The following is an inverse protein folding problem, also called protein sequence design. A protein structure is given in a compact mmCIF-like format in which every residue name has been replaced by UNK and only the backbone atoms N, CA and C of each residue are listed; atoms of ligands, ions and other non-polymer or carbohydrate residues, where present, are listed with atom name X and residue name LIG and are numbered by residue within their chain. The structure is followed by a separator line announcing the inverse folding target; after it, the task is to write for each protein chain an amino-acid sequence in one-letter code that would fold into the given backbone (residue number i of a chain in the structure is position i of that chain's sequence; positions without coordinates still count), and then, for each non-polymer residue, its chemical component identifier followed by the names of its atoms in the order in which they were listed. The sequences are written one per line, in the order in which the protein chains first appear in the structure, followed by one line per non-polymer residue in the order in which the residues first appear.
data_IF_067487715846
#
_entry.id   IF_067487715846
#
_cell.length_a   1.000
_cell.length_b   1.000
_cell.length_c   1.000
_cell.angle_alpha   90.00
_cell.angle_beta   90.00
_cell.angle_gamma   90.00
#
_symmetry.space_group_name_H-M   'P 1'
#
loop_
_entity.id
_entity.type
_entity.pdbx_description
1 polymer ?
#
# COMPACT_ATOMS: atom_id res chain seq x y z
N UNK A 1 -5.57 -2.87 10.72
CA UNK A 1 -4.35 -3.18 10.65
C UNK A 1 -4.42 -4.91 11.21
N UNK A 2 -3.52 -5.59 10.62
CA UNK A 2 -3.56 -7.09 10.58
C UNK A 2 -2.18 -7.12 11.66
N UNK A 3 -1.86 -7.86 12.24
CA UNK A 3 -0.33 -7.97 13.11
C UNK A 3 0.54 -8.73 12.10
N UNK A 4 1.40 -7.59 11.75
CA UNK A 4 2.63 -7.72 10.56
C UNK A 4 2.50 -6.96 9.53
N UNK A 5 0.90 -6.38 9.46
CA UNK A 5 0.93 -5.92 7.81
C UNK A 5 0.17 -4.44 8.02
N UNK A 6 0.96 -3.94 7.05
CA UNK A 6 -0.17 -2.63 6.94
C UNK A 6 -0.68 -2.56 5.70
N UNK A 7 -2.35 -2.11 5.73
CA UNK A 7 -2.35 -2.33 4.12
C UNK A 7 -2.67 -0.99 4.09
N UNK A 8 -2.28 0.10 3.19
CA UNK A 8 -2.62 1.38 2.26
C UNK A 8 -3.30 1.58 0.83
N UNK A 9 -3.96 0.66 1.12
CA UNK A 9 -4.74 0.39 -0.32
C UNK A 9 -5.99 1.21 -0.15
N UNK A 10 -6.62 2.02 -1.76
CA UNK A 10 -7.38 2.66 -1.68
C UNK A 10 -8.22 2.04 -3.06
N UNK A 11 -9.77 2.33 -2.83
CA UNK A 11 -10.21 2.26 -3.69
C UNK A 11 -10.06 3.07 -5.29
N UNK A 12 -9.31 4.12 -5.81
CA UNK A 12 -8.97 4.38 -6.53
C UNK A 12 -7.60 3.67 -7.34
N UNK A 13 -6.76 2.46 -6.55
CA UNK A 13 -6.22 1.69 -6.59
C UNK A 13 -6.87 0.38 -8.17
N UNK A 14 -7.84 -0.18 -7.97
CA UNK A 14 -8.77 -0.75 -8.67
C UNK A 14 -9.15 -0.46 -10.26
N UNK A 15 -8.76 1.28 -10.21
CA UNK A 15 -9.26 1.30 -11.80
C UNK A 15 -7.50 1.87 -11.82
N UNK A 16 -6.35 1.60 -11.69
CA UNK A 16 -5.39 1.95 -12.46
C UNK A 16 -5.02 0.49 -13.32
N UNK A 17 -4.92 0.92 -14.33
CA UNK A 17 -4.41 -0.49 -15.01
C UNK A 17 -2.97 -0.84 -14.87
N UNK A 18 -2.06 -0.20 -14.77
CA UNK A 18 -1.22 -0.89 -14.21
C UNK A 18 -0.83 -1.06 -12.62
N UNK A 19 -1.86 -1.40 -11.81
CA UNK A 19 -1.19 -1.46 -10.36
C UNK A 19 -0.42 -2.54 -10.11
N UNK A 20 0.73 -1.52 -9.80
CA UNK A 20 2.10 -2.42 -9.40
C UNK A 20 2.38 -1.98 -7.76
N UNK A 21 1.90 -3.24 -6.70
CA UNK A 21 2.31 -3.01 -5.38
C UNK A 21 3.34 -2.56 -5.08
N UNK A 22 3.77 -1.83 -3.92
CA UNK A 22 4.91 -1.57 -3.74
C UNK A 22 4.73 -2.24 -2.13
N UNK A 23 5.89 -2.91 -1.82
CA UNK A 23 5.72 -3.62 -1.08
C UNK A 23 7.20 -3.26 0.24
N UNK A 24 6.97 -2.78 1.07
CA UNK A 24 8.26 -1.85 2.08
C UNK A 24 8.24 -2.96 3.28
N UNK A 25 9.43 -3.67 3.80
CA UNK A 25 9.05 -4.36 4.85
C UNK A 25 10.28 -3.84 6.11
N UNK A 26 9.86 -3.44 7.11
CA UNK A 26 10.86 -2.47 8.39
C UNK A 26 10.92 -3.92 9.23
N UNK A 27 12.15 -4.21 9.34
CA UNK A 27 12.31 -4.94 10.92
C UNK A 27 12.24 -4.12 12.08
N UNK A 28 11.39 -4.93 13.03
CA UNK A 28 11.09 -4.33 13.99
C UNK A 28 11.80 -5.10 14.85
N UNK A 29 12.56 -5.57 14.58
CA UNK A 29 13.06 -7.11 15.84
C UNK A 29 13.63 -6.48 17.10
N UNK A 30 13.03 -6.51 18.12
CA UNK A 30 13.76 -5.73 19.79
C UNK A 30 14.71 -7.13 20.38
N UNK A 31 15.57 -6.12 20.94
CA UNK A 31 16.73 -6.72 21.52
C UNK A 31 16.04 -7.41 22.55
N UNK A 32 15.97 -8.79 22.66
CA UNK A 32 15.65 -9.73 23.55
C UNK A 32 14.59 -10.50 22.54
N UNK A 33 14.10 -9.94 21.79
CA UNK A 33 12.76 -11.30 20.79
C UNK A 33 13.52 -12.54 20.31
N UNK A 34 12.55 -13.14 20.95
CA UNK A 34 12.73 -14.96 20.25
C UNK A 34 12.73 -15.11 19.14
N UNK A 35 11.99 -14.27 17.97
CA UNK A 35 12.23 -14.33 17.07
C UNK A 35 12.49 -13.36 15.76
N UNK A 36 12.50 -13.05 14.70
CA UNK A 36 12.41 -12.07 13.79
C UNK A 36 10.98 -11.33 13.98
N UNK A 37 11.10 -10.18 14.19
CA UNK A 37 9.32 -9.19 13.67
C UNK A 37 9.64 -8.47 12.54
N UNK A 38 8.39 -8.54 11.68
CA UNK A 38 8.54 -7.14 10.80
C UNK A 38 7.06 -6.82 10.31
N UNK A 39 7.32 -5.51 9.92
CA UNK A 39 5.99 -5.04 9.45
C UNK A 39 6.04 -4.74 8.27
N UNK A 40 5.40 -5.72 7.36
CA UNK A 40 5.31 -5.23 6.22
C UNK A 40 4.06 -4.31 5.67
N UNK A 41 4.70 -3.42 5.12
CA UNK A 41 3.75 -2.58 4.26
C UNK A 41 3.57 -2.51 2.80
N UNK A 42 2.28 -2.23 2.51
CA UNK A 42 1.92 -2.81 0.98
C UNK A 42 1.12 -1.71 0.60
N UNK A 43 1.42 -0.89 -0.66
CA UNK A 43 1.42 0.32 -1.20
C UNK A 43 0.45 0.60 -2.45
N UNK A 44 0.37 1.00 -2.98
CA UNK A 44 0.19 1.41 -4.38
C UNK A 44 0.85 2.13 -4.73
N UNK A 45 1.98 1.32 -5.96
CA UNK A 45 2.89 2.46 -6.35
C UNK A 45 1.92 3.77 -7.42
N UNK A 46 2.74 4.59 -7.59
CA UNK A 46 1.99 5.84 -8.21
C UNK A 46 0.31 6.05 -7.74
N UNK A 47 0.07 6.10 -6.22
CA UNK A 47 -1.28 6.49 -5.55
C UNK A 47 -1.90 7.71 -6.06
N UNK A 48 -0.77 8.45 -5.95
CA UNK A 48 -1.35 10.37 -6.36
C UNK A 48 -1.49 10.18 -8.14
N UNK A 49 -0.56 9.67 -8.71
CA UNK A 49 -1.25 9.37 -10.29
C UNK A 49 -2.24 8.89 -10.80
N UNK A 50 -3.31 7.47 -9.74
CA UNK A 50 -4.19 6.73 -10.23
C UNK A 50 -5.02 7.49 -9.62
N UNK A 51 -5.48 8.51 -8.54
CA UNK A 51 -5.79 9.00 -7.74
C UNK A 51 -6.37 10.44 -8.74
N UNK A 52 -5.74 10.90 -9.24
CA UNK A 52 -5.68 11.92 -10.34
C UNK A 52 -6.77 11.67 -11.52
N UNK A 53 -6.55 10.53 -12.12
CA UNK A 53 -7.21 9.89 -13.55
C UNK A 53 -8.80 9.14 -13.02
N UNK A 54 -8.99 8.46 -11.43
CA UNK A 54 -10.09 8.58 -10.94
C UNK A 54 -11.02 9.70 -10.86
N UNK A 55 -10.32 10.83 -10.30
CA UNK A 55 -10.98 12.11 -10.33
C UNK A 55 -11.41 13.04 -11.79
N UNK A 56 -10.37 12.93 -12.36
CA UNK A 56 -10.85 13.12 -13.95
C UNK A 56 -12.08 12.29 -14.66
N UNK A 57 -11.89 11.18 -13.99
CA UNK A 57 -12.83 10.27 -15.02
C UNK A 57 -13.76 9.98 -14.29
N UNK A 58 -14.72 10.13 -12.96
CA UNK A 58 -15.62 10.70 -12.18
C UNK A 58 -16.49 12.30 -12.53
N UNK A 59 -15.38 12.94 -12.97
CA UNK A 59 -15.80 14.72 -13.48
C UNK A 59 -16.44 14.18 -14.90
N UNK A 60 -16.14 13.40 -16.04
CA UNK A 60 -16.73 13.12 -17.70
C UNK A 60 -18.16 12.19 -17.06
N UNK A 61 -18.28 11.50 -16.30
CA UNK A 61 -19.99 10.83 -15.99
C UNK A 61 -20.67 12.08 -16.02
#
# INVERSE_FOLDING_TARGET
MVEGFSLELQDYCSYCGDFVPDVEKTDITALGDAAYSYITMIRCQNAYKCARMVANLRRKV
#
